data_IF_820046576959
#
_entry.id   IF_820046576959
#
_cell.length_a   1.000
_cell.length_b   1.000
_cell.length_c   1.000
_cell.angle_alpha   90.00
_cell.angle_beta   90.00
_cell.angle_gamma   90.00
#
_symmetry.space_group_name_H-M   'P 1'
#
loop_
_entity.id
_entity.type
_entity.pdbx_description
1 polymer ?
#
# COMPACT_ATOMS: atom_id res chain seq x y z
N UNK A 1 22.75 -68.38 3.24
CA UNK A 1 22.83 -67.75 5.15
C UNK A 1 22.12 -66.53 5.29
N UNK A 2 20.66 -66.72 5.46
CA UNK A 2 19.31 -66.04 5.40
C UNK A 2 20.22 -64.52 6.57
N UNK A 3 20.06 -63.40 6.04
CA UNK A 3 20.00 -62.19 6.97
C UNK A 3 18.77 -61.92 7.27
N UNK A 4 17.51 -62.40 7.09
CA UNK A 4 16.46 -61.78 7.47
C UNK A 4 15.85 -61.59 8.98
N UNK A 5 16.70 -62.81 9.89
CA UNK A 5 16.16 -63.12 11.12
C UNK A 5 16.21 -61.83 12.12
N UNK A 6 17.18 -61.06 12.10
CA UNK A 6 17.27 -60.48 12.95
C UNK A 6 16.87 -59.12 13.69
N UNK A 7 16.13 -58.69 12.44
CA UNK A 7 15.37 -57.13 12.70
C UNK A 7 14.37 -57.39 13.41
N UNK A 8 13.14 -58.61 12.97
CA UNK A 8 11.74 -58.68 13.47
C UNK A 8 11.78 -59.08 15.32
N UNK A 9 13.02 -59.72 16.05
CA UNK A 9 13.10 -60.21 16.85
C UNK A 9 13.03 -58.69 17.73
N UNK A 10 13.96 -58.02 17.51
CA UNK A 10 13.98 -56.80 18.27
C UNK A 10 13.16 -55.77 18.60
N UNK A 11 12.25 -55.88 17.26
CA UNK A 11 10.73 -54.70 17.63
C UNK A 11 10.12 -55.74 17.75
N UNK A 12 9.83 -57.17 17.96
CA UNK A 12 8.66 -57.56 18.70
C UNK A 12 8.76 -57.53 20.13
N UNK A 13 10.15 -57.73 20.52
CA UNK A 13 10.86 -57.40 22.28
C UNK A 13 10.62 -56.31 22.51
N UNK A 14 10.33 -54.76 21.84
CA UNK A 14 10.62 -53.56 22.29
C UNK A 14 8.70 -52.91 22.40
N UNK A 15 8.31 -53.75 21.79
CA UNK A 15 6.82 -53.77 21.41
C UNK A 15 5.85 -54.53 22.70
N UNK A 16 6.03 -55.42 22.99
CA UNK A 16 5.85 -56.73 24.46
C UNK A 16 6.08 -55.45 25.49
N UNK A 17 7.51 -55.29 25.03
CA UNK A 17 8.02 -54.11 26.48
C UNK A 17 6.79 -52.96 27.00
N UNK A 18 6.59 -52.44 26.20
CA UNK A 18 5.82 -51.48 25.85
C UNK A 18 3.81 -51.24 25.95
N UNK A 19 3.53 -53.49 25.96
CA UNK A 19 2.38 -53.25 26.01
C UNK A 19 2.07 -53.97 27.48
N UNK A 20 3.26 -54.16 28.25
CA UNK A 20 3.44 -55.11 29.35
C UNK A 20 4.07 -53.63 30.42
N UNK A 21 4.40 -52.70 30.16
CA UNK A 21 4.76 -51.51 31.13
C UNK A 21 3.50 -51.28 32.02
N UNK A 22 3.16 -50.49 33.19
CA UNK A 22 2.79 -50.31 34.10
C UNK A 22 1.39 -48.92 33.46
N UNK A 23 2.27 -48.38 32.30
CA UNK A 23 1.23 -47.07 31.65
C UNK A 23 0.09 -47.92 30.59
N UNK A 24 0.60 -49.01 30.12
CA UNK A 24 -0.67 -49.47 29.41
C UNK A 24 -1.63 -50.25 30.18
N UNK A 25 -1.47 -50.83 31.45
CA UNK A 25 -1.87 -51.91 32.65
C UNK A 25 -3.09 -50.43 32.85
N UNK A 26 -2.87 -49.20 33.70
CA UNK A 26 -3.57 -48.28 33.96
C UNK A 26 -3.99 -47.61 32.64
N UNK A 27 -3.43 -47.56 31.58
CA UNK A 27 -4.61 -46.88 30.63
C UNK A 27 -5.97 -48.01 30.57
N UNK A 28 -5.64 -49.05 30.07
CA UNK A 28 -6.55 -50.55 30.12
C UNK A 28 -7.77 -50.24 31.18
N UNK A 29 -7.11 -49.79 32.58
CA UNK A 29 -7.97 -49.77 33.92
C UNK A 29 -9.02 -48.92 34.03
N UNK A 30 -8.69 -47.52 33.42
CA UNK A 30 -9.25 -46.11 33.59
C UNK A 30 -9.95 -45.52 32.63
N UNK A 31 -11.11 -45.70 32.29
CA UNK A 31 -11.93 -45.49 31.02
C UNK A 31 -12.41 -44.15 30.79
N UNK A 32 -12.07 -43.23 31.78
CA UNK A 32 -11.49 -41.89 31.25
C UNK A 32 -10.09 -41.46 30.84
N UNK A 33 -9.26 -41.78 31.13
CA UNK A 33 -7.80 -42.00 30.21
C UNK A 33 -7.91 -42.10 29.26
N UNK A 34 -8.72 -43.42 28.75
CA UNK A 34 -9.23 -43.83 26.99
C UNK A 34 -9.84 -42.62 26.44
N UNK A 35 -11.19 -42.02 26.92
CA UNK A 35 -12.00 -41.17 26.50
C UNK A 35 -10.89 -39.46 26.54
N UNK A 36 -10.08 -39.67 27.05
CA UNK A 36 -8.84 -38.34 26.84
C UNK A 36 -8.21 -38.59 25.90
N UNK A 37 -7.26 -39.62 25.55
CA UNK A 37 -6.24 -39.84 24.48
C UNK A 37 -7.12 -39.74 23.66
N UNK A 38 -8.34 -40.71 23.09
CA UNK A 38 -9.26 -40.30 21.82
C UNK A 38 -9.88 -39.14 21.55
N UNK A 39 -10.07 -38.22 22.54
CA UNK A 39 -10.22 -36.80 22.38
C UNK A 39 -9.01 -36.13 21.70
N UNK A 40 -8.22 -36.23 22.07
CA UNK A 40 -6.34 -35.82 21.69
C UNK A 40 -6.19 -36.24 20.25
N UNK A 41 -6.62 -37.29 19.89
CA UNK A 41 -6.57 -38.18 18.93
C UNK A 41 -7.81 -37.30 17.33
N UNK A 42 -8.54 -37.32 17.90
CA UNK A 42 -9.70 -36.66 17.60
C UNK A 42 -9.01 -34.88 17.07
N UNK A 43 -8.70 -34.30 17.93
CA UNK A 43 -8.45 -33.32 17.82
C UNK A 43 -6.88 -32.64 16.57
N UNK A 44 -6.06 -33.95 16.82
CA UNK A 44 -4.67 -33.54 16.09
C UNK A 44 -5.49 -33.97 14.78
N UNK A 45 -6.29 -34.88 14.29
CA UNK A 45 -7.14 -35.28 13.37
C UNK A 45 -7.28 -34.35 12.35
N UNK A 46 -8.46 -33.69 13.14
CA UNK A 46 -8.96 -32.37 12.56
C UNK A 46 -7.99 -31.16 12.82
N UNK A 47 -6.70 -30.88 13.25
CA UNK A 47 -5.81 -30.30 13.41
C UNK A 47 -5.26 -30.34 11.63
N UNK A 48 -4.58 -31.54 11.43
CA UNK A 48 -3.78 -32.09 10.38
C UNK A 48 -4.94 -31.95 8.96
N UNK A 49 -6.56 -31.82 8.98
CA UNK A 49 -6.99 -31.63 7.95
C UNK A 49 -7.40 -30.34 7.75
N UNK A 50 -7.28 -29.30 8.77
CA UNK A 50 -7.21 -28.01 8.73
C UNK A 50 -6.21 -27.32 8.13
N UNK A 51 -4.63 -27.80 8.47
CA UNK A 51 -3.85 -27.08 7.73
C UNK A 51 -3.83 -27.71 6.04
N UNK A 52 -4.25 -28.79 5.91
CA UNK A 52 -4.20 -29.32 4.41
C UNK A 52 -5.59 -28.55 3.46
N UNK A 53 -6.81 -28.37 4.70
CA UNK A 53 -7.81 -27.40 3.69
C UNK A 53 -6.73 -25.71 3.58
N UNK A 54 -6.45 -25.40 5.08
CA UNK A 54 -5.66 -23.89 4.47
C UNK A 54 -4.40 -24.13 3.66
N UNK A 55 -4.02 -25.01 3.12
CA UNK A 55 -3.37 -24.93 2.39
C UNK A 55 -3.63 -24.58 0.87
N UNK A 56 -4.45 -25.86 0.89
CA UNK A 56 -5.25 -25.68 -0.79
C UNK A 56 -5.66 -24.25 -0.83
N UNK A 57 -6.18 -23.38 -0.17
CA UNK A 57 -7.13 -22.09 -0.14
C UNK A 57 -6.33 -21.61 -0.47
N UNK A 58 -4.97 -21.35 0.21
CA UNK A 58 -3.51 -20.62 0.07
C UNK A 58 -3.36 -20.46 -1.18
N UNK A 59 -3.01 -21.58 -2.36
CA UNK A 59 -2.44 -22.41 -3.80
C UNK A 59 -3.66 -22.13 -4.62
N UNK A 60 -4.71 -22.26 -4.18
CA UNK A 60 -6.39 -21.84 -5.05
C UNK A 60 -6.23 -20.22 -5.10
N UNK A 61 -6.07 -19.92 -4.47
CA UNK A 61 -5.68 -18.17 -4.10
C UNK A 61 -4.74 -17.69 -5.05
N UNK A 62 -3.50 -17.96 -5.01
CA UNK A 62 -2.36 -17.57 -5.54
C UNK A 62 -2.50 -18.53 -7.38
N UNK A 63 -2.91 -19.06 -7.12
CA UNK A 63 -3.27 -19.62 -8.84
C UNK A 63 -4.62 -18.62 -9.63
N UNK A 64 -5.25 -18.37 -8.69
CA UNK A 64 -6.26 -16.70 -9.29
C UNK A 64 -5.88 -15.68 -9.50
N UNK A 65 -4.92 -15.12 -8.75
CA UNK A 65 -3.85 -14.21 -8.97
C UNK A 65 -3.12 -14.20 -9.99
N UNK A 66 -2.27 -15.58 -10.55
CA UNK A 66 -1.37 -15.87 -11.67
C UNK A 66 -2.60 -15.80 -12.80
N UNK A 67 -3.45 -16.38 -12.79
CA UNK A 67 -4.50 -16.44 -13.86
C UNK A 67 -4.91 -15.03 -14.83
N UNK A 68 -5.47 -14.29 -13.46
CA UNK A 68 -5.90 -12.97 -13.45
C UNK A 68 -4.19 -12.11 -14.15
N UNK A 69 -3.67 -12.44 -13.75
CA UNK A 69 -2.39 -11.53 -14.45
C UNK A 69 -1.99 -11.54 -15.94
N UNK A 70 -2.06 -13.24 -15.84
CA UNK A 70 -1.83 -13.70 -17.60
C UNK A 70 -3.35 -13.10 -18.24
N UNK A 71 -4.53 -13.24 -17.84
CA UNK A 71 -5.56 -12.36 -18.98
C UNK A 71 -5.55 -11.29 -19.09
N UNK A 72 -4.59 -10.34 -18.03
CA UNK A 72 -4.47 -8.86 -17.96
C UNK A 72 -3.62 -8.65 -19.04
N UNK A 73 -2.08 -9.20 -19.48
CA UNK A 73 -1.62 -9.46 -20.30
C UNK A 73 -1.69 -9.78 -21.81
N UNK A 74 -2.61 -10.99 -21.85
CA UNK A 74 -3.36 -11.35 -23.06
C UNK A 74 -4.02 -10.25 -23.53
N UNK A 75 -5.06 -9.64 -22.66
CA UNK A 75 -5.94 -8.21 -23.28
C UNK A 75 -4.88 -7.52 -23.47
N UNK A 76 -3.83 -7.00 -22.81
CA UNK A 76 -2.75 -5.95 -23.46
C UNK A 76 -2.24 -5.93 -24.77
N UNK A 77 -2.06 -7.42 -24.99
CA UNK A 77 -1.37 -7.99 -25.96
C UNK A 77 -2.49 -8.19 -27.69
N UNK A 78 -3.29 -8.37 -26.55
CA UNK A 78 -4.78 -8.76 -27.99
C UNK A 78 -5.34 -7.21 -28.84
N UNK A 79 -5.35 -6.07 -27.40
CA UNK A 79 -5.69 -4.77 -27.68
C UNK A 79 -4.29 -3.56 -27.94
N UNK A 80 -4.24 -3.66 -29.44
CA UNK A 80 -3.68 -2.85 -30.45
C UNK A 80 -3.69 -1.17 -29.72
N UNK A 81 -2.69 -0.22 -29.51
CA UNK A 81 -2.98 0.65 -28.89
C UNK A 81 -3.89 1.58 -29.81
N UNK A 82 -4.60 1.82 -29.87
CA UNK A 82 -5.71 2.57 -30.64
C UNK A 82 -5.06 3.99 -30.79
N UNK A 83 -4.52 4.21 -32.08
CA UNK A 83 -3.71 5.38 -32.16
C UNK A 83 -4.52 6.68 -31.99
N UNK A 84 -6.21 6.98 -31.59
CA UNK A 84 -6.86 7.82 -31.63
C UNK A 84 -6.87 7.75 -30.11
N UNK A 85 -6.20 6.97 -29.34
CA UNK A 85 -6.07 7.21 -27.82
C UNK A 85 -4.72 7.82 -27.43
N UNK A 86 -3.90 7.45 -28.01
CA UNK A 86 -2.70 7.91 -28.42
C UNK A 86 -2.59 9.32 -28.74
N UNK A 87 -2.92 9.67 -29.63
CA UNK A 87 -2.91 11.17 -30.01
C UNK A 87 -4.09 12.04 -28.71
N UNK A 88 -5.25 11.38 -28.50
CA UNK A 88 -5.97 12.03 -27.27
C UNK A 88 -4.89 12.51 -25.83
N UNK A 89 -4.24 11.26 -25.64
CA UNK A 89 -3.36 11.47 -24.35
C UNK A 89 -2.09 12.06 -24.89
N UNK A 90 -1.84 12.01 -25.78
CA UNK A 90 -0.42 12.97 -25.68
C UNK A 90 -1.01 14.70 -26.08
N UNK A 91 -2.11 14.82 -26.62
CA UNK A 91 -2.94 16.36 -26.62
C UNK A 91 -3.10 16.66 -25.28
N UNK A 92 -3.62 15.68 -24.40
CA UNK A 92 -3.78 15.97 -22.77
C UNK A 92 -2.63 16.50 -21.83
N UNK A 93 -1.44 15.73 -22.41
CA UNK A 93 -0.09 15.86 -21.61
C UNK A 93 0.54 16.91 -22.25
N UNK A 94 0.12 17.71 -23.40
CA UNK A 94 0.98 18.88 -23.82
C UNK A 94 -0.06 19.82 -23.25
N UNK A 95 -1.34 19.91 -23.31
CA UNK A 95 -1.80 21.45 -22.67
C UNK A 95 -1.22 21.03 -21.24
N UNK A 96 -1.08 20.01 -20.67
CA UNK A 96 -1.76 19.40 -19.01
C UNK A 96 0.68 20.46 -19.15
N UNK A 97 1.56 20.11 -19.59
CA UNK A 97 2.52 20.29 -19.58
C UNK A 97 2.92 21.74 -20.06
N UNK A 98 2.15 22.33 -20.71
CA UNK A 98 1.72 23.90 -21.07
C UNK A 98 1.42 24.90 -19.63
N UNK A 99 0.36 24.43 -19.23
CA UNK A 99 -0.38 24.47 -17.71
C UNK A 99 1.17 24.77 -16.56
N UNK A 100 2.14 24.05 -16.28
CA UNK A 100 2.88 24.08 -15.51
C UNK A 100 4.02 25.68 -15.63
N UNK A 101 3.56 26.10 -14.33
CA UNK A 101 4.29 27.25 -14.30
C UNK A 101 6.10 27.00 -14.27
N UNK A 102 6.96 27.68 -15.06
CA UNK A 102 8.47 27.94 -15.15
C UNK A 102 9.28 28.85 -13.93
N UNK A 103 10.25 28.19 -13.99
CA UNK A 103 11.03 28.52 -13.08
C UNK A 103 12.93 28.67 -13.22
N UNK A 104 13.73 29.57 -13.07
CA UNK A 104 14.91 29.84 -14.12
C UNK A 104 15.68 28.53 -12.63
N UNK A 105 15.45 28.51 -11.48
CA UNK A 105 16.13 27.81 -10.51
C UNK A 105 15.04 27.62 -9.22
N UNK A 106 16.19 26.51 -8.79
CA UNK A 106 15.35 25.80 -7.38
C UNK A 106 14.52 26.79 -6.16
N UNK A 107 15.77 28.22 -6.22
CA UNK A 107 15.28 28.94 -5.45
C UNK A 107 14.38 29.85 -5.78
N UNK A 108 14.16 30.42 -6.69
CA UNK A 108 12.96 30.75 -7.57
C UNK A 108 11.52 30.81 -7.31
N UNK A 109 11.35 28.81 -8.06
CA UNK A 109 10.53 28.15 -7.48
C UNK A 109 10.08 28.14 -5.98
N UNK A 110 10.56 27.77 -5.09
CA UNK A 110 10.45 28.07 -3.95
C UNK A 110 9.78 28.94 -3.11
N UNK A 111 10.68 30.70 -4.12
CA UNK A 111 9.89 31.87 -3.51
C UNK A 111 8.41 31.85 -4.50
N UNK A 112 8.51 31.86 -5.70
CA UNK A 112 7.51 31.91 -6.30
C UNK A 112 6.49 30.86 -6.17
N UNK A 113 6.75 29.99 -5.31
CA UNK A 113 5.38 29.01 -4.45
C UNK A 113 4.94 29.38 -3.13
N UNK A 114 5.97 30.04 -2.50
CA UNK A 114 5.26 30.80 -1.31
C UNK A 114 4.62 32.06 -1.81
N UNK A 115 5.40 32.80 -2.57
CA UNK A 115 4.32 34.28 -3.23
C UNK A 115 2.37 33.28 -4.04
N UNK A 116 2.67 32.09 -4.92
CA UNK A 116 1.51 31.85 -4.98
C UNK A 116 0.44 31.32 -4.25
N UNK A 117 0.97 31.00 -3.30
CA UNK A 117 0.01 30.14 -2.33
C UNK A 117 -0.61 31.26 -1.36
N UNK A 118 0.33 32.39 -1.05
CA UNK A 118 -0.16 33.63 0.18
C UNK A 118 -1.02 34.07 -1.03
N UNK A 119 -0.82 34.96 -2.12
CA UNK A 119 -1.54 35.33 -2.73
C UNK A 119 -3.17 34.23 -3.42
N UNK A 120 -3.38 33.46 -3.80
CA UNK A 120 -4.42 32.09 -3.90
C UNK A 120 -5.19 31.79 -3.06
N UNK A 121 -4.04 31.56 -1.64
CA UNK A 121 -5.46 30.69 -0.87
C UNK A 121 -4.82 31.63 0.52
N UNK A 122 -3.65 32.63 0.32
CA UNK A 122 -3.51 33.09 1.97
C UNK A 122 -4.61 34.02 2.79
N UNK A 123 -5.80 34.68 2.01
CA UNK A 123 -6.85 35.18 1.96
C UNK A 123 -7.88 34.89 2.77
N UNK A 124 -8.30 33.19 2.43
CA UNK A 124 -9.31 32.60 3.18
C UNK A 124 -8.60 31.79 4.21
N UNK A 125 -7.48 31.96 4.90
CA UNK A 125 -7.27 31.54 6.31
C UNK A 125 -6.20 32.76 7.02
N UNK A 126 -7.08 32.88 8.51
CA UNK A 126 -6.66 33.40 9.36
C UNK A 126 -5.14 33.16 10.58
N UNK A 127 -5.00 34.09 10.55
CA UNK A 127 -3.28 33.57 11.76
C UNK A 127 -2.71 32.29 10.98
N UNK A 128 -2.63 32.38 9.52
CA UNK A 128 -1.69 31.75 8.91
C UNK A 128 -0.34 31.54 8.93
N UNK A 129 0.65 30.57 9.04
CA UNK A 129 1.82 30.21 9.43
C UNK A 129 2.47 29.35 7.86
N UNK A 130 3.29 29.98 6.78
CA UNK A 130 3.85 29.15 6.00
C UNK A 130 4.72 28.82 6.23
N UNK A 131 5.35 27.59 6.30
CA UNK A 131 7.16 27.00 6.14
C UNK A 131 7.47 26.40 5.07
N UNK A 132 7.79 26.42 4.09
CA UNK A 132 8.87 25.66 3.80
C UNK A 132 9.26 24.16 4.07
N UNK A 133 8.82 23.30 3.24
CA UNK A 133 9.61 22.12 4.04
C UNK A 133 10.55 21.43 3.09
N UNK A 134 10.67 21.93 1.71
CA UNK A 134 11.62 21.31 0.82
C UNK A 134 11.59 22.12 -0.30
N UNK A 135 12.20 21.66 -1.39
CA UNK A 135 12.00 21.28 -2.70
C UNK A 135 12.81 20.06 -3.34
N UNK A 136 12.41 19.28 -4.02
CA UNK A 136 12.56 18.11 -4.29
C UNK A 136 12.23 18.17 -6.02
N UNK A 137 13.96 17.51 -6.51
CA UNK A 137 14.30 17.66 -7.81
C UNK A 137 13.47 15.99 -8.52
N UNK A 138 13.06 16.21 -9.87
CA UNK A 138 12.42 14.89 -10.46
C UNK A 138 13.22 15.68 -12.32
N UNK A 139 13.80 14.51 -12.59
CA UNK A 139 13.86 14.34 -14.23
C UNK A 139 13.28 13.60 -15.09
N UNK A 140 12.60 14.04 -15.87
CA UNK A 140 11.72 13.10 -16.93
C UNK A 140 11.86 13.57 -18.08
N UNK A 141 12.55 13.08 -18.62
CA UNK A 141 13.00 13.00 -20.33
C UNK A 141 14.05 13.96 -19.99
N UNK A 142 14.33 14.62 -20.98
CA UNK A 142 14.93 16.50 -21.17
C UNK A 142 14.66 17.29 -19.88
N UNK A 143 13.20 16.76 -19.45
CA UNK A 143 13.04 18.64 -18.80
C UNK A 143 13.40 17.88 -17.20
N UNK A 144 13.87 19.15 -16.46
CA UNK A 144 13.70 19.02 -14.83
C UNK A 144 12.96 19.56 -14.25
N UNK A 145 11.94 18.97 -13.26
CA UNK A 145 10.78 19.43 -12.77
C UNK A 145 11.33 19.59 -11.52
N UNK A 146 10.43 20.86 -10.53
CA UNK A 146 11.17 21.05 -8.93
C UNK A 146 9.09 20.84 -8.28
N UNK A 147 9.37 20.04 -7.58
CA UNK A 147 8.46 19.97 -6.65
C UNK A 147 9.16 20.54 -5.19
N UNK A 148 7.90 21.64 -4.91
CA UNK A 148 8.18 22.30 -4.18
C UNK A 148 7.15 22.16 -2.82
N UNK A 149 7.16 21.68 -1.47
CA UNK A 149 7.13 21.26 -0.45
C UNK A 149 6.07 22.13 0.35
N UNK A 150 5.15 22.89 1.03
CA UNK A 150 4.74 23.81 1.71
C UNK A 150 3.95 23.25 2.41
N UNK A 151 3.88 23.67 3.78
CA UNK A 151 2.90 23.49 4.96
C UNK A 151 2.73 24.81 5.16
N UNK A 152 1.40 24.88 5.22
CA UNK A 152 0.64 25.98 5.60
C UNK A 152 -0.99 25.66 6.96
N UNK A 153 -0.29 26.65 7.81
CA UNK A 153 -1.11 25.95 9.31
C UNK A 153 -1.77 27.22 9.54
N UNK A 154 -3.17 27.22 10.38
CA UNK A 154 -3.66 28.40 10.22
C UNK A 154 -5.46 28.07 10.90
N UNK A 155 -5.86 29.46 10.66
CA UNK A 155 -7.40 28.92 11.00
C UNK A 155 -8.64 29.17 9.70
N UNK A 156 -9.15 28.06 9.05
CA UNK A 156 -9.89 28.03 8.28
C UNK A 156 -11.47 28.18 8.41
N UNK A 157 -12.18 29.20 8.51
CA UNK A 157 -13.69 28.89 8.44
C UNK A 157 -14.21 27.85 7.72
N UNK A 158 -15.12 27.14 8.14
CA UNK A 158 -15.55 26.37 7.43
C UNK A 158 -16.52 26.32 5.91
N UNK A 159 -16.63 27.61 5.84
CA UNK A 159 -17.74 28.17 4.86
C UNK A 159 -16.56 28.86 3.69
N UNK A 160 -15.40 28.91 4.27
CA UNK A 160 -14.13 29.18 3.13
C UNK A 160 -13.43 27.61 2.75
N UNK A 161 -13.64 26.41 3.47
CA UNK A 161 -12.91 25.32 3.07
C UNK A 161 -13.72 25.10 1.62
N UNK A 162 -14.69 24.76 1.44
CA UNK A 162 -15.36 24.88 -0.17
C UNK A 162 -14.34 25.43 -1.22
N UNK A 163 -14.45 27.02 -0.87
CA UNK A 163 -13.30 27.75 -1.61
C UNK A 163 -12.14 27.52 -1.66
N UNK A 164 -11.49 27.29 -0.38
CA UNK A 164 -10.05 26.67 -0.55
C UNK A 164 -9.73 25.49 -0.79
N UNK A 165 -10.77 24.36 -0.84
CA UNK A 165 -10.44 23.29 -2.04
C UNK A 165 -10.41 23.32 -3.35
N UNK A 166 -11.53 24.03 -3.94
CA UNK A 166 -11.55 24.55 -4.95
C UNK A 166 -10.28 25.58 -5.76
N UNK A 167 -8.95 25.33 -5.04
CA UNK A 167 -8.06 26.19 -5.66
C UNK A 167 -6.68 25.05 -5.91
N UNK A 168 -7.31 23.58 -5.28
CA UNK A 168 -6.39 22.70 -5.57
C UNK A 168 -7.47 21.68 -6.24
N UNK A 169 -8.51 22.05 -6.82
CA UNK A 169 -9.29 20.51 -7.84
C UNK A 169 -8.60 20.40 -8.82
N UNK A 170 -9.08 19.43 -9.71
CA UNK A 170 -8.13 19.01 -10.87
C UNK A 170 -8.17 20.39 -12.09
N UNK A 171 -8.45 21.15 -11.98
CA UNK A 171 -7.82 22.69 -12.76
C UNK A 171 -6.61 23.00 -12.32
N UNK A 172 -6.17 23.08 -11.70
CA UNK A 172 -4.73 23.26 -11.00
C UNK A 172 -3.64 22.16 -11.61
N UNK A 173 -3.37 21.64 -12.46
CA UNK A 173 -2.36 20.64 -13.07
C UNK A 173 -0.80 20.93 -11.89
N UNK A 174 -0.43 21.98 -11.81
CA UNK A 174 0.72 22.37 -11.25
C UNK A 174 0.55 22.37 -9.48
N UNK A 175 -0.43 22.24 -8.86
CA UNK A 175 -0.85 21.82 -7.87
C UNK A 175 -1.98 21.14 -6.70
N UNK A 176 -1.27 20.50 -6.07
CA UNK A 176 -2.12 19.25 -5.07
C UNK A 176 -1.80 19.46 -3.68
N UNK A 177 -2.80 18.69 -3.11
CA UNK A 177 -2.73 18.59 -1.46
C UNK A 177 -2.49 17.37 -0.84
N UNK A 178 -1.21 17.04 -0.68
CA UNK A 178 -0.59 16.02 -0.25
C UNK A 178 -1.09 15.40 0.65
N UNK A 179 -1.47 16.46 2.32
CA UNK A 179 -1.74 15.97 3.16
C UNK A 179 -2.71 17.45 3.65
N UNK A 180 -4.32 17.17 4.37
CA UNK A 180 -5.06 18.19 4.90
C UNK A 180 -5.65 17.37 6.38
N UNK A 181 -5.61 18.16 7.26
CA UNK A 181 -6.01 18.19 8.65
C UNK A 181 -7.09 19.36 9.08
N UNK A 182 -7.65 18.65 9.35
CA UNK A 182 -8.75 20.00 9.30
C UNK A 182 -9.86 19.18 10.40
N UNK A 183 -9.89 20.82 11.48
CA UNK A 183 -11.02 20.77 12.98
C UNK A 183 -11.60 21.75 13.18
N UNK A 184 -13.17 22.04 13.13
CA UNK A 184 -13.77 22.69 13.24
C UNK A 184 -14.55 23.01 14.29
N UNK A 185 -14.72 22.04 15.32
CA UNK A 185 -15.03 22.14 16.06
C UNK A 185 -14.44 22.88 17.63
N UNK A 186 -13.04 22.75 17.31
CA UNK A 186 -12.55 23.43 18.47
C UNK A 186 -12.12 25.30 18.33
N UNK A 187 -11.43 24.96 17.24
CA UNK A 187 -10.92 26.57 16.60
C UNK A 187 -10.41 26.65 15.08
N UNK A 188 -11.77 26.15 14.32
CA UNK A 188 -11.67 26.47 12.95
C UNK A 188 -9.75 26.00 12.42
N UNK A 189 -9.39 24.89 12.87
CA UNK A 189 -7.70 24.89 12.78
C UNK A 189 -7.45 23.83 11.60
N UNK A 190 -6.77 24.55 10.51
CA UNK A 190 -6.36 23.76 9.37
C UNK A 190 -4.54 23.63 9.50
N UNK A 191 -4.24 22.44 9.26
CA UNK A 191 -2.93 22.41 8.94
C UNK A 191 -2.80 21.31 7.76
N UNK A 192 -2.38 22.23 6.26
CA UNK A 192 -2.36 21.79 5.26
C UNK A 192 -0.72 21.53 4.48
N UNK A 193 -0.45 20.31 3.88
CA UNK A 193 1.07 20.03 2.97
C UNK A 193 0.34 20.30 1.54
N UNK A 194 0.96 21.44 1.09
CA UNK A 194 0.98 21.60 -0.50
C UNK A 194 2.00 21.30 -1.06
N UNK A 195 1.75 20.68 -2.51
CA UNK A 195 3.07 20.29 -3.63
C UNK A 195 2.57 21.01 -4.75
N UNK A 196 3.96 22.36 -5.03
CA UNK A 196 3.64 22.59 -6.18
C UNK A 196 4.61 22.40 -7.14
N UNK A 197 4.43 21.96 -8.37
CA UNK A 197 5.14 22.23 -9.56
C UNK A 197 5.52 23.22 -10.12
N UNK A 198 7.04 22.82 -10.79
CA UNK A 198 7.11 23.71 -11.49
C UNK A 198 8.56 23.25 -12.66
N UNK A 199 8.55 24.09 -13.70
CA UNK A 199 9.16 23.21 -14.65
C UNK A 199 10.73 24.65 -14.85
N UNK A 200 11.46 23.81 -14.89
CA UNK A 200 12.98 24.55 -15.14
C UNK A 200 13.42 24.90 -16.48
N UNK A 201 13.42 26.51 -16.84
CA UNK A 201 13.77 27.05 -17.96
C UNK A 201 15.42 27.08 -18.19
N UNK A 202 15.58 26.00 -19.27
CA UNK A 202 16.61 25.90 -19.64
C UNK A 202 17.38 27.42 -20.51
N UNK A 203 17.82 28.18 -19.83
CA UNK A 203 18.59 29.22 -20.05
C UNK A 203 19.62 29.01 -21.39
N UNK A 204 19.21 28.52 -22.41
CA UNK A 204 20.89 29.16 -23.34
C UNK A 204 21.35 29.85 -23.44
#
# INVERSE_FOLDING_TARGET
MDPGGKISVIFEQRFSALVNSQAVQEYRSNKRLQWMVVGIAVILILSVLKALADSRTEQQAELKTQQALVARLQAAADSPVDESQMDSMMSMLDKANKQIPEADSKSIAEAKALAAIEQNVGHLITRKRLNLVGADEHIAGTQTYWSVRLNLAGQLKGDKLIAFLKHFDSSSTSSRIASMQYAPKTSDSVNVVVDLLYKQVVNE
#
